data_IF_545214745513
#
_entry.id   IF_545214745513
#
_cell.length_a   1.000
_cell.length_b   1.000
_cell.length_c   1.000
_cell.angle_alpha   90.00
_cell.angle_beta   90.00
_cell.angle_gamma   90.00
#
_symmetry.space_group_name_H-M   'P 1'
#
loop_
_entity.id
_entity.type
_entity.pdbx_description
1 polymer ?
#
# COMPACT_ATOMS: atom_id res chain seq x y z
N UNK A 1 20.03 -14.99 51.13
CA UNK A 1 20.15 -14.93 49.50
C UNK A 1 19.59 -15.93 48.49
N UNK A 2 18.07 -15.36 48.33
CA UNK A 2 17.53 -15.77 47.50
C UNK A 2 17.49 -15.98 45.63
N UNK A 3 17.81 -17.07 45.52
CA UNK A 3 17.78 -17.49 44.28
C UNK A 3 17.38 -17.00 43.34
N UNK A 4 17.21 -16.19 42.16
CA UNK A 4 16.27 -15.82 41.47
C UNK A 4 16.83 -16.76 39.83
N UNK A 5 15.63 -17.61 40.33
CA UNK A 5 15.23 -18.80 39.02
C UNK A 5 15.44 -18.31 37.60
N UNK A 6 16.59 -18.48 36.77
CA UNK A 6 16.35 -17.98 35.74
C UNK A 6 14.96 -18.60 34.98
N UNK A 7 14.35 -17.64 34.34
CA UNK A 7 13.19 -18.33 33.57
C UNK A 7 13.38 -19.06 32.05
N UNK A 8 13.06 -20.45 32.12
CA UNK A 8 12.89 -21.08 30.92
C UNK A 8 13.18 -20.52 29.58
N UNK A 9 13.90 -20.49 28.66
CA UNK A 9 14.10 -19.33 27.49
C UNK A 9 12.94 -20.23 26.80
N UNK A 10 11.68 -19.80 26.57
CA UNK A 10 10.70 -20.52 25.92
C UNK A 10 11.44 -20.07 24.17
N UNK A 11 11.68 -20.93 23.63
CA UNK A 11 11.72 -21.32 21.53
C UNK A 11 10.66 -20.49 21.38
N UNK A 12 10.08 -19.89 21.54
CA UNK A 12 8.74 -19.53 20.78
C UNK A 12 9.58 -18.67 19.33
N UNK A 13 8.85 -19.33 17.84
CA UNK A 13 8.82 -18.82 16.66
C UNK A 13 8.02 -17.70 16.61
N UNK A 14 8.48 -16.81 15.61
CA UNK A 14 7.42 -15.79 15.23
C UNK A 14 5.86 -16.18 14.86
N UNK A 15 6.11 -17.78 14.44
CA UNK A 15 5.17 -18.14 13.60
C UNK A 15 4.26 -18.50 14.61
N UNK A 16 4.51 -18.72 15.90
CA UNK A 16 3.97 -19.73 17.22
C UNK A 16 2.88 -18.38 17.42
N UNK A 17 3.12 -17.06 17.41
CA UNK A 17 2.65 -15.84 17.17
C UNK A 17 1.48 -15.91 16.18
N UNK A 18 1.21 -16.35 15.18
CA UNK A 18 0.76 -16.26 14.10
C UNK A 18 -0.68 -17.13 13.76
N UNK A 19 -1.81 -16.22 14.53
CA UNK A 19 -3.51 -16.70 13.83
C UNK A 19 -3.70 -15.74 13.03
N UNK A 20 -3.70 -17.16 11.77
CA UNK A 20 -4.47 -16.60 9.91
C UNK A 20 -5.69 -16.64 10.22
N UNK A 21 -6.74 -15.97 10.08
CA UNK A 21 -7.92 -16.01 10.41
C UNK A 21 -8.77 -15.12 8.87
N UNK A 22 -8.70 -15.86 7.80
CA UNK A 22 -9.60 -15.82 6.38
C UNK A 22 -10.58 -14.80 6.51
N UNK A 23 -11.65 -15.10 7.49
CA UNK A 23 -13.32 -14.24 7.29
C UNK A 23 -12.59 -12.88 8.15
N UNK A 24 -12.05 -12.60 9.15
CA UNK A 24 -11.41 -11.49 9.53
C UNK A 24 -10.66 -10.80 8.56
N UNK A 25 -9.79 -11.17 7.49
CA UNK A 25 -8.96 -10.86 6.56
C UNK A 25 -9.56 -10.49 5.73
N UNK A 26 -10.91 -11.20 5.27
CA UNK A 26 -12.01 -10.77 4.25
C UNK A 26 -12.57 -9.27 5.01
N UNK A 27 -13.49 -9.46 5.63
CA UNK A 27 -13.55 -8.37 6.53
C UNK A 27 -13.43 -7.24 6.23
N UNK A 28 -12.18 -6.90 6.54
CA UNK A 28 -10.66 -5.84 7.30
C UNK A 28 -10.43 -5.29 5.21
N UNK A 29 -10.72 -6.29 4.22
CA UNK A 29 -10.41 -5.93 3.21
C UNK A 29 -11.69 -5.06 2.33
N UNK A 30 -12.76 -5.75 3.02
CA UNK A 30 -14.39 -5.32 2.46
C UNK A 30 -14.70 -4.15 3.75
N UNK A 31 -14.00 -3.77 4.60
CA UNK A 31 -13.86 -2.78 5.00
C UNK A 31 -13.30 -1.68 4.59
N UNK A 32 -12.48 -1.59 4.08
CA UNK A 32 -11.63 -0.31 3.72
C UNK A 32 -12.27 -0.36 2.13
N UNK A 33 -12.79 -1.11 1.55
CA UNK A 33 -13.88 -0.83 -0.04
C UNK A 33 -14.61 -0.09 0.34
N UNK A 34 -15.53 -0.85 1.24
CA UNK A 34 -16.45 -0.56 2.05
C UNK A 34 -16.53 1.65 2.07
N UNK A 35 -15.63 1.67 2.71
CA UNK A 35 -15.27 2.97 3.05
C UNK A 35 -14.84 4.21 1.72
N UNK A 36 -14.29 2.94 1.06
CA UNK A 36 -13.68 4.27 -0.31
C UNK A 36 -15.19 4.06 -1.08
N UNK A 37 -16.11 3.84 -1.52
CA UNK A 37 -17.22 3.31 -2.12
C UNK A 37 -18.14 4.28 -1.51
N UNK A 38 -18.41 4.18 0.32
CA UNK A 38 -19.31 5.46 0.72
C UNK A 38 -18.33 6.90 0.59
N UNK A 39 -17.27 7.14 0.55
CA UNK A 39 -16.71 8.45 0.07
C UNK A 39 -16.59 8.95 -0.90
N UNK A 40 -17.01 8.15 -2.34
CA UNK A 40 -16.93 8.43 -3.40
C UNK A 40 -18.34 8.86 -3.78
N UNK A 41 -19.45 7.89 -3.05
CA UNK A 41 -20.79 8.13 -2.85
C UNK A 41 -21.13 9.39 -2.79
N UNK A 42 -20.41 9.73 -1.17
CA UNK A 42 -20.86 10.99 -0.33
C UNK A 42 -20.46 12.15 -1.59
N UNK A 43 -19.20 12.19 -2.23
CA UNK A 43 -18.44 13.50 -3.15
C UNK A 43 -19.17 13.15 -4.13
N UNK A 44 -20.16 12.88 -4.79
CA UNK A 44 -20.97 12.27 -5.86
C UNK A 44 -22.30 12.75 -5.70
N UNK A 45 -22.38 12.91 -4.00
CA UNK A 45 -23.93 12.95 -3.74
C UNK A 45 -24.30 14.33 -3.39
N UNK A 46 -23.18 14.93 -2.72
CA UNK A 46 -23.26 16.06 -1.90
C UNK A 46 -22.65 17.35 -3.41
N UNK A 47 -22.09 16.79 -4.29
CA UNK A 47 -21.13 17.93 -5.07
C UNK A 47 -20.42 19.14 -4.17
N UNK A 48 -19.86 18.91 -2.93
CA UNK A 48 -19.53 20.18 -2.33
C UNK A 48 -18.09 20.36 -1.94
N UNK A 49 -17.43 20.99 -2.38
CA UNK A 49 -15.66 21.01 -2.28
C UNK A 49 -15.20 20.41 -1.22
N UNK A 50 -15.96 20.50 0.17
CA UNK A 50 -15.14 20.32 1.04
C UNK A 50 -15.54 19.02 1.49
N UNK A 51 -16.82 18.24 0.86
CA UNK A 51 -16.75 17.09 1.04
C UNK A 51 -15.75 16.01 -0.23
N UNK A 52 -15.96 16.34 -1.01
CA UNK A 52 -14.73 15.95 -2.19
C UNK A 52 -13.16 15.87 -1.46
N UNK A 53 -12.78 16.89 -0.86
CA UNK A 53 -11.40 17.03 -0.03
C UNK A 53 -11.36 16.16 0.85
N UNK A 54 -12.35 15.61 1.72
CA UNK A 54 -12.90 14.55 2.87
C UNK A 54 -12.57 13.29 2.29
N UNK A 55 -13.15 13.12 0.94
CA UNK A 55 -13.63 12.28 0.28
C UNK A 55 -12.16 11.33 -0.29
N UNK A 56 -11.58 12.30 -0.82
CA UNK A 56 -9.98 11.86 -1.17
C UNK A 56 -8.69 11.35 -0.17
N UNK A 57 -8.97 12.82 0.90
CA UNK A 57 -7.85 12.67 1.95
C UNK A 57 -8.40 11.07 2.63
N UNK A 58 -9.74 10.85 2.96
CA UNK A 58 -10.11 9.05 3.70
C UNK A 58 -9.88 8.13 2.60
N UNK A 59 -10.04 8.00 1.35
CA UNK A 59 -9.60 6.97 0.64
C UNK A 59 -8.19 7.02 0.15
N UNK A 60 -6.98 7.70 0.58
CA UNK A 60 -5.69 7.79 0.56
C UNK A 60 -5.58 7.14 2.01
N UNK A 61 -6.16 7.63 3.18
CA UNK A 61 -5.73 6.72 4.35
C UNK A 61 -6.00 4.90 3.98
N UNK A 62 -7.17 5.06 3.39
CA UNK A 62 -7.53 3.41 3.12
C UNK A 62 -6.72 2.74 2.18
N UNK A 63 -6.41 3.63 1.31
CA UNK A 63 -4.86 2.75 0.30
C UNK A 63 -3.71 2.76 0.83
N UNK A 64 -3.33 3.50 1.87
CA UNK A 64 -2.21 2.80 2.54
C UNK A 64 -2.50 2.06 3.56
N UNK A 65 -4.16 2.23 4.06
CA UNK A 65 -3.83 0.97 4.78
C UNK A 65 -4.20 -0.29 4.38
N UNK A 66 -4.70 -0.75 2.61
CA UNK A 66 -4.49 -1.58 1.80
C UNK A 66 -3.21 -1.69 1.74
N UNK A 67 -2.66 -1.37 1.04
CA UNK A 67 -0.50 -1.50 0.56
C UNK A 67 0.15 -1.77 1.91
N UNK A 68 0.07 -0.76 2.86
CA UNK A 68 1.46 -0.67 3.62
C UNK A 68 0.85 -1.83 5.29
N UNK A 69 -0.47 -2.21 5.31
CA UNK A 69 -0.43 -2.99 6.39
C UNK A 69 -1.35 -4.16 5.73
N UNK A 70 -2.09 -4.74 5.13
CA UNK A 70 -2.83 -6.01 4.47
C UNK A 70 -1.64 -6.36 3.22
N UNK A 71 -1.38 -5.25 2.54
CA UNK A 71 -0.08 -5.58 1.51
C UNK A 71 0.80 -6.69 2.20
N UNK A 72 1.16 -5.81 2.44
CA UNK A 72 2.60 -6.19 3.57
C UNK A 72 2.48 -7.77 4.58
N UNK A 73 1.38 -7.85 4.93
CA UNK A 73 0.96 -9.28 5.65
C UNK A 73 1.01 -10.39 4.62
N UNK A 74 0.50 -9.99 3.54
CA UNK A 74 0.37 -10.87 2.23
C UNK A 74 1.85 -11.49 1.91
N UNK A 75 2.41 -10.29 1.67
CA UNK A 75 3.38 -10.33 0.82
C UNK A 75 4.47 -11.51 2.12
N UNK A 76 4.41 -11.42 3.37
CA UNK A 76 4.67 -12.28 4.30
C UNK A 76 3.92 -13.96 4.72
N UNK A 77 2.93 -14.11 3.87
CA UNK A 77 1.87 -15.07 3.42
C UNK A 77 1.40 -15.60 4.81
N UNK A 78 1.21 -14.34 5.66
CA UNK A 78 0.50 -13.96 6.89
C UNK A 78 -1.39 -13.35 6.54
N UNK A 79 -1.57 -13.35 6.10
CA UNK A 79 -3.25 -12.68 5.69
C UNK A 79 -3.69 -13.88 5.59
N UNK A 80 -3.65 -14.86 4.52
CA UNK A 80 -4.86 -16.01 4.29
C UNK A 80 -4.07 -17.29 5.10
N UNK A 81 -3.95 -18.15 5.00
CA UNK A 81 -3.34 -19.59 5.30
C UNK A 81 -3.39 -20.40 3.77
N UNK A 82 -4.46 -19.95 2.82
CA UNK A 82 -3.87 -20.86 1.68
C UNK A 82 -3.08 -19.37 0.89
N UNK A 83 -1.39 -20.11 0.73
CA UNK A 83 -0.42 -19.08 0.07
C UNK A 83 -1.13 -18.33 -1.14
N UNK A 84 -1.62 -19.04 -2.01
CA UNK A 84 -2.14 -18.65 -3.10
C UNK A 84 -3.04 -17.44 -3.12
N UNK A 85 -3.79 -17.31 -2.39
CA UNK A 85 -4.82 -15.99 -1.86
C UNK A 85 -3.65 -14.67 -1.89
N UNK A 86 -2.56 -14.91 -0.89
CA UNK A 86 -1.91 -14.01 -0.36
C UNK A 86 -1.76 -13.16 -1.76
N UNK A 87 -1.49 -13.94 -2.90
CA UNK A 87 -0.93 -13.05 -4.25
C UNK A 87 -2.26 -13.16 -5.04
N UNK A 88 -2.95 -14.02 -5.60
CA UNK A 88 -3.54 -13.47 -6.57
C UNK A 88 -5.02 -12.39 -6.33
N UNK A 89 -4.95 -12.20 -5.11
CA UNK A 89 -5.79 -10.97 -4.39
C UNK A 89 -5.18 -9.77 -4.56
N UNK A 90 -4.28 -9.28 -5.19
CA UNK A 90 -3.70 -8.30 -5.19
C UNK A 90 -4.23 -7.39 -5.79
N UNK A 91 -4.95 -7.39 -7.02
CA UNK A 91 -6.02 -6.51 -7.04
C UNK A 91 -6.69 -5.74 -6.04
N UNK A 92 -7.08 -6.54 -4.63
CA UNK A 92 -7.94 -5.90 -4.13
C UNK A 92 -6.81 -5.17 -3.07
N UNK A 93 -5.59 -4.49 -3.38
CA UNK A 93 -4.42 -4.18 -2.17
C UNK A 93 -3.46 -3.18 -3.07
N UNK A 94 -2.21 -3.77 -4.47
CA UNK A 94 -1.84 -3.18 -4.54
C UNK A 94 -1.99 -2.65 -6.45
N UNK A 95 -2.30 -3.56 -6.60
CA UNK A 95 -2.78 -3.07 -8.39
C UNK A 95 -3.48 -1.89 -8.15
N UNK A 96 -4.39 -1.35 -8.00
CA UNK A 96 -5.05 -0.19 -7.41
C UNK A 96 -3.69 0.84 -7.01
N UNK A 97 -3.10 0.51 -6.30
CA UNK A 97 -2.10 1.91 -6.47
C UNK A 97 -0.58 1.36 -7.12
N UNK A 98 -0.98 0.89 -7.95
CA UNK A 98 0.21 0.73 -9.37
C UNK A 98 1.23 -0.16 -8.76
N UNK A 99 1.49 -0.93 -8.02
CA UNK A 99 2.06 -1.79 -7.41
C UNK A 99 1.48 -3.04 -7.85
N UNK A 100 2.82 -4.19 -7.99
CA UNK A 100 2.33 -5.62 -7.41
C UNK A 100 2.52 -6.34 -6.91
N UNK A 101 1.79 -7.80 -6.38
CA UNK A 101 2.30 -8.31 -5.16
C UNK A 101 4.08 -8.77 -5.02
N UNK A 102 4.64 -8.97 -6.31
CA UNK A 102 5.89 -9.22 -7.13
C UNK A 102 7.26 -8.43 -6.55
N UNK A 103 6.53 -7.10 -7.02
CA UNK A 103 7.18 -6.13 -7.00
C UNK A 103 7.42 -5.51 -5.06
N UNK A 104 6.30 -5.32 -4.52
CA UNK A 104 6.22 -5.07 -3.00
C UNK A 104 7.30 -6.09 -2.35
N UNK A 105 6.82 -7.61 -2.80
CA UNK A 105 7.70 -8.63 -1.73
C UNK A 105 9.18 -8.59 -2.38
N UNK A 106 9.64 -8.26 -3.31
CA UNK A 106 11.11 -7.73 -3.93
C UNK A 106 11.70 -7.02 -3.07
N UNK A 107 11.63 -5.72 -2.80
CA UNK A 107 11.59 -4.44 -2.54
C UNK A 107 11.51 -5.14 -1.26
N UNK A 108 10.26 -5.41 -0.11
CA UNK A 108 10.41 -5.59 1.20
C UNK A 108 11.21 -6.50 1.70
N UNK A 109 11.18 -7.66 0.89
CA UNK A 109 12.16 -8.63 1.17
C UNK A 109 14.25 -8.15 1.46
N UNK A 110 14.13 -7.69 0.73
CA UNK A 110 15.42 -6.93 0.42
C UNK A 110 15.29 -5.60 1.63
N UNK A 111 14.78 -4.54 1.94
CA UNK A 111 14.44 -4.34 3.29
C UNK A 111 14.48 -4.42 4.27
N UNK A 112 14.06 -5.97 4.43
CA UNK A 112 14.30 -6.83 5.89
C UNK A 112 15.71 -7.59 5.95
N UNK A 113 16.31 -8.01 4.14
CA UNK A 113 17.80 -8.32 4.18
C UNK A 113 18.80 -7.62 4.49
N UNK A 114 18.86 -6.14 4.16
CA UNK A 114 20.01 -5.18 4.20
C UNK A 114 19.41 -4.20 5.23
N UNK A 115 18.76 -4.50 6.25
CA UNK A 115 17.98 -3.66 7.17
C UNK A 115 18.87 -2.23 7.86
N UNK A 116 18.94 -1.13 7.98
CA UNK A 116 19.55 -0.12 7.86
C UNK A 116 20.76 0.25 7.44
N UNK A 117 20.99 -0.83 6.35
CA UNK A 117 22.52 -0.67 5.35
C UNK A 117 22.39 0.44 4.34
N UNK A 118 23.34 0.78 3.31
CA UNK A 118 22.82 1.78 2.20
C UNK A 118 22.63 0.83 1.25
N UNK A 119 22.17 -0.48 1.56
CA UNK A 119 21.47 -1.41 0.53
C UNK A 119 19.94 -1.59 0.53
N UNK A 120 19.52 -1.21 1.53
CA UNK A 120 18.24 -1.18 2.00
C UNK A 120 17.44 0.09 0.97
N UNK A 121 16.29 -0.53 0.29
CA UNK A 121 15.79 0.43 -0.69
C UNK A 121 15.03 1.98 0.26
N UNK A 122 14.41 1.53 1.80
CA UNK A 122 13.94 2.51 2.30
C UNK A 122 15.35 3.72 2.93
N UNK A 123 16.33 3.32 3.33
CA UNK A 123 17.67 3.69 3.26
C UNK A 123 17.68 4.78 2.05
N UNK A 124 18.02 4.42 1.03
CA UNK A 124 17.44 5.22 0.01
C UNK A 124 16.79 6.06 -0.41
N UNK A 125 15.74 5.48 -0.37
CA UNK A 125 14.31 6.88 -0.31
C UNK A 125 14.59 7.61 0.81
N UNK A 126 14.98 7.22 2.02
CA UNK A 126 15.25 8.69 3.08
C UNK A 126 16.42 9.28 2.59
N UNK A 127 17.43 9.15 1.73
CA UNK A 127 18.44 9.92 1.50
C UNK A 127 18.08 10.69 0.18
N UNK A 128 17.51 10.10 -0.86
CA UNK A 128 16.85 10.95 -1.86
C UNK A 128 15.51 11.63 -1.45
N UNK A 129 14.98 11.89 -0.05
CA UNK A 129 14.02 12.44 0.13
C UNK A 129 14.73 13.61 1.12
N UNK A 130 15.97 13.57 1.58
CA UNK A 130 16.74 14.55 1.87
C UNK A 130 16.63 14.36 3.44
N UNK A 131 16.27 13.59 4.44
CA UNK A 131 16.20 13.09 5.53
C UNK A 131 17.10 13.20 6.37
N UNK A 132 18.52 12.59 5.67
CA UNK A 132 20.00 13.00 6.51
C UNK A 132 20.50 14.06 6.19
N UNK A 133 20.26 14.71 5.45
CA UNK A 133 20.70 16.38 5.66
C UNK A 133 20.85 16.94 6.53
N UNK A 134 21.34 18.28 7.45
CA UNK A 134 21.44 18.76 8.33
C UNK A 134 20.55 19.84 7.86
N UNK A 135 20.12 20.31 9.36
CA UNK A 135 18.73 21.66 9.07
C UNK A 135 17.72 21.29 8.31
N UNK A 136 16.97 19.62 7.98
CA UNK A 136 16.13 19.70 7.02
C UNK A 136 14.58 20.19 7.98
N UNK A 137 14.18 20.67 7.72
CA UNK A 137 12.81 21.10 8.24
C UNK A 137 11.94 19.78 8.16
N UNK A 138 11.39 18.39 8.80
CA UNK A 138 10.73 17.55 9.42
C UNK A 138 9.31 18.37 9.11
N UNK A 139 8.64 18.82 9.85
CA UNK A 139 7.14 19.46 9.39
C UNK A 139 7.08 19.65 7.79
N UNK A 140 8.08 20.35 7.15
CA UNK A 140 7.95 20.72 6.03
C UNK A 140 7.48 19.44 4.98
N UNK A 141 8.64 18.26 5.53
CA UNK A 141 8.78 17.44 4.58
C UNK A 141 7.38 15.98 5.03
N UNK A 142 7.31 16.06 6.28
CA UNK A 142 6.07 15.29 6.59
C UNK A 142 4.54 15.96 6.25
N UNK A 143 4.35 17.11 6.42
CA UNK A 143 3.00 17.94 6.33
C UNK A 143 2.57 18.83 5.23
N UNK A 144 3.95 19.44 4.72
CA UNK A 144 3.39 20.54 3.26
C UNK A 144 4.02 19.61 1.76
N UNK A 145 5.02 19.33 1.86
CA UNK A 145 5.78 18.49 1.05
C UNK A 145 4.88 17.64 -0.52
N UNK A 146 4.15 16.59 1.04
CA UNK A 146 3.18 15.20 0.34
C UNK A 146 2.14 16.41 -0.79
N UNK A 147 1.14 17.57 -0.39
CA UNK A 147 0.80 18.15 -0.66
C UNK A 147 1.12 19.08 -1.68
N UNK A 148 2.45 19.06 -1.67
CA UNK A 148 3.05 19.68 -2.99
C UNK A 148 3.12 19.17 -4.80
N UNK A 149 3.20 17.31 -4.34
CA UNK A 149 3.09 16.87 -5.54
C UNK A 149 4.21 16.81 -6.08
N UNK A 150 5.45 16.69 -5.01
CA UNK A 150 6.93 16.67 -5.25
C UNK A 150 7.58 15.36 -5.68
N UNK A 151 6.94 14.01 -5.15
CA UNK A 151 7.15 13.10 -5.26
C UNK A 151 6.24 12.17 -6.58
N UNK A 152 5.21 13.05 -7.28
CA UNK A 152 3.90 12.49 -8.13
C UNK A 152 5.21 12.00 -9.49
N UNK A 153 5.93 12.76 -9.88
CA UNK A 153 6.84 12.57 -11.03
C UNK A 153 7.40 11.53 -11.06
N UNK A 154 7.95 10.98 -9.47
CA UNK A 154 8.86 10.18 -9.62
C UNK A 154 7.80 8.58 -10.05
N UNK A 155 6.50 8.26 -9.05
CA UNK A 155 5.56 7.43 -9.20
C UNK A 155 5.33 7.55 -10.56
N UNK A 156 5.26 8.69 -11.10
CA UNK A 156 4.88 8.27 -12.86
C UNK A 156 5.66 7.78 -13.39
N UNK A 157 6.74 8.22 -13.71
CA UNK A 157 8.24 7.70 -14.01
C UNK A 157 8.14 6.36 -13.79
N UNK A 158 8.22 5.92 -12.80
CA UNK A 158 8.21 4.75 -12.27
C UNK A 158 6.74 3.25 -13.13
N UNK A 159 5.67 4.21 -12.85
CA UNK A 159 4.89 3.36 -13.42
C UNK A 159 4.94 2.99 -14.89
N UNK A 160 5.13 4.64 -15.36
CA UNK A 160 5.55 4.15 -16.79
C UNK A 160 6.86 3.50 -17.22
N UNK A 161 7.77 3.50 -16.17
CA UNK A 161 8.72 2.51 -16.76
C UNK A 161 8.16 1.40 -16.77
N UNK A 162 7.96 0.44 -15.41
CA UNK A 162 7.31 -0.52 -15.37
C UNK A 162 6.67 -1.01 -16.42
N UNK A 163 5.86 0.02 -16.96
CA UNK A 163 4.70 -0.44 -17.98
C UNK A 163 5.31 -0.94 -19.26
N UNK A 164 6.87 -0.36 -19.68
CA UNK A 164 7.03 -0.48 -21.14
C UNK A 164 8.58 -1.63 -20.55
N UNK A 165 9.00 -1.57 -19.47
CA UNK A 165 10.65 -2.61 -19.24
C UNK A 165 9.77 -4.37 -18.53
N UNK A 166 9.05 -4.24 -17.96
CA UNK A 166 8.11 -5.29 -17.25
C UNK A 166 6.72 -5.81 -18.03
N UNK A 167 7.08 -6.86 -18.61
CA UNK A 167 5.78 -7.35 -19.54
C UNK A 167 4.79 -8.23 -18.40
N UNK A 168 5.23 -8.77 -17.53
CA UNK A 168 4.52 -9.05 -16.19
C UNK A 168 3.42 -8.32 -15.17
N UNK A 169 4.33 -6.80 -15.34
CA UNK A 169 4.03 -5.76 -14.41
C UNK A 169 2.96 -5.01 -15.65
N UNK A 170 3.14 -4.44 -16.72
CA UNK A 170 2.34 -4.64 -17.69
C UNK A 170 0.78 -4.92 -17.62
N UNK A 171 0.78 -6.43 -17.67
CA UNK A 171 -0.10 -7.09 -17.93
C UNK A 171 -1.52 -7.23 -16.57
N UNK A 172 -0.33 -7.29 -15.84
CA UNK A 172 -0.99 -6.88 -14.53
C UNK A 172 -1.70 -5.94 -14.02
N UNK A 173 -1.10 -4.55 -14.43
CA UNK A 173 -1.93 -3.26 -14.34
C UNK A 173 -2.64 -3.69 -15.37
N UNK A 174 -2.74 -4.05 -16.64
CA UNK A 174 -3.97 -3.90 -17.50
C UNK A 174 -4.92 -4.74 -17.31
N UNK A 175 -4.87 -6.24 -16.31
CA UNK A 175 -5.98 -6.89 -16.07
C UNK A 175 -6.65 -6.16 -14.83
N UNK A 176 -6.37 -4.64 -14.41
CA UNK A 176 -7.28 -4.04 -13.16
C UNK A 176 -7.45 -3.19 -14.04
N UNK A 177 -7.00 -2.17 -14.61
CA UNK A 177 -7.12 -0.83 -15.27
C UNK A 177 -7.66 -0.29 -16.19
N UNK A 178 -7.51 -1.78 -17.34
CA UNK A 178 -8.14 -2.00 -18.86
C UNK A 178 -9.94 -1.61 -18.65
N UNK A 179 -10.57 -3.30 -17.33
CA UNK A 179 -11.77 -3.32 -17.05
C UNK A 179 -12.23 -2.07 -16.54
N UNK A 180 -11.84 -1.30 -15.57
CA UNK A 180 -11.95 -0.57 -14.77
C UNK A 180 -12.56 0.33 -15.30
N UNK A 181 -11.18 1.61 -16.85
CA UNK A 181 -11.19 2.68 -17.66
C UNK A 181 -12.72 2.28 -18.65
N UNK A 182 -12.84 0.58 -19.09
CA UNK A 182 -14.16 0.10 -20.02
C UNK A 182 -14.86 0.54 -19.18
N UNK A 183 -15.21 0.12 -18.24
CA UNK A 183 -16.40 0.24 -17.73
C UNK A 183 -17.03 1.78 -17.24
N UNK A 184 -15.87 2.38 -16.71
CA UNK A 184 -15.99 4.08 -16.37
C UNK A 184 -16.61 4.66 -17.48
N UNK A 185 -15.73 4.00 -18.93
CA UNK A 185 -16.13 5.04 -20.19
C UNK A 185 -17.43 4.11 -20.63
N UNK A 186 -18.14 2.97 -20.26
CA UNK A 186 -19.39 2.67 -20.79
C UNK A 186 -20.06 3.23 -19.89
N UNK A 187 -20.32 3.27 -18.77
CA UNK A 187 -21.55 4.04 -17.67
C UNK A 187 -21.11 5.75 -17.76
N UNK A 188 -20.20 6.36 -18.39
CA UNK A 188 -20.04 7.54 -18.22
C UNK A 188 -19.71 8.20 -17.14
N UNK A 189 -18.66 7.20 -16.16
CA UNK A 189 -18.35 8.06 -14.69
C UNK A 189 -16.95 7.63 -14.67
N UNK A 190 -16.16 8.29 -15.62
CA UNK A 190 -14.67 8.46 -15.72
C UNK A 190 -14.59 9.76 -14.63
N UNK A 191 -15.61 10.84 -13.93
CA UNK A 191 -14.94 11.63 -13.15
C UNK A 191 -14.72 11.12 -11.98
N UNK A 192 -15.43 9.90 -11.47
CA UNK A 192 -14.91 8.75 -10.42
C UNK A 192 -13.78 8.57 -9.99
N UNK A 193 -12.66 8.51 -11.07
CA UNK A 193 -11.41 8.56 -11.24
C UNK A 193 -10.52 9.57 -10.51
N UNK A 194 -11.60 11.36 -10.47
CA UNK A 194 -11.01 12.12 -9.32
C UNK A 194 -10.79 12.17 -8.36
N UNK A 195 -11.49 10.86 -7.60
CA UNK A 195 -11.11 10.34 -6.38
C UNK A 195 -10.33 9.66 -5.95
N UNK A 196 -9.23 9.40 -7.12
CA UNK A 196 -8.33 8.17 -6.98
C UNK A 196 -7.16 9.23 -7.15
#
# INVERSE_FOLDING_TARGET
MSATAAMPAVHARPRDFLDRNGPLSFGLILFNWAVVAVCILSGEYFQHPLVYILSVWLIGTRMVALAEVIGHDSVHYNLFQRRGLNRWLDFMWFLPLFETWEGYREAHQRHHNELFTENDPAVQDYKRWGLFEPGRNYFWLWFIRPFLFFDTPYLVKSVVHGLFTDRLYALRMASLWVPVLIICALTNTLDILYYY
#
